data_IF_292106813299
#
_entry.id   IF_292106813299
#
_cell.length_a   1.000
_cell.length_b   1.000
_cell.length_c   1.000
_cell.angle_alpha   90.00
_cell.angle_beta   90.00
_cell.angle_gamma   90.00
#
_symmetry.space_group_name_H-M   'P 1'
#
loop_
_entity.id
_entity.type
_entity.pdbx_description
1 polymer ?
#
# COMPACT_ATOMS: atom_id res chain seq x y z
N UNK A 1 -9.01 3.75 -8.04
CA UNK A 1 -9.49 2.53 -8.50
C UNK A 1 -7.80 1.97 -9.21
N UNK A 2 -7.07 2.68 -9.38
CA UNK A 2 -5.87 2.03 -10.15
C UNK A 2 -4.94 1.06 -9.36
N UNK A 3 -5.20 1.72 -7.82
CA UNK A 3 -4.20 0.89 -6.81
C UNK A 3 -5.06 -0.61 -6.85
N UNK A 4 -5.81 -0.42 -6.47
CA UNK A 4 -7.31 -1.49 -6.35
C UNK A 4 -7.19 -2.58 -7.47
N UNK A 5 -7.15 -2.31 -8.45
CA UNK A 5 -6.79 -3.18 -10.06
C UNK A 5 -5.12 -3.50 -9.46
N UNK A 6 -4.34 -2.96 -9.36
CA UNK A 6 -2.92 -3.59 -8.96
C UNK A 6 -3.41 -4.51 -8.07
N UNK A 7 -3.57 -3.90 -7.30
CA UNK A 7 -3.34 -5.26 -5.94
C UNK A 7 -4.38 -6.37 -6.02
N UNK A 8 -5.69 -6.22 -6.73
CA UNK A 8 -6.25 -7.59 -7.11
C UNK A 8 -5.69 -8.49 -7.80
N UNK A 9 -5.13 -8.02 -9.03
CA UNK A 9 -4.21 -8.79 -10.13
C UNK A 9 -2.87 -9.07 -9.40
N UNK A 10 -2.15 -8.74 -8.43
CA UNK A 10 -0.82 -8.88 -8.33
C UNK A 10 -1.19 -10.12 -7.28
N UNK A 11 -2.16 -9.65 -6.37
CA UNK A 11 -2.87 -10.94 -5.49
C UNK A 11 -2.98 -12.30 -5.85
N UNK A 12 -4.06 -11.57 -6.87
CA UNK A 12 -4.29 -13.28 -7.90
C UNK A 12 -3.16 -14.03 -8.86
N UNK A 13 -2.63 -13.23 -9.13
CA UNK A 13 -1.11 -14.20 -10.06
C UNK A 13 0.13 -14.23 -8.66
N UNK A 14 0.33 -14.09 -7.49
CA UNK A 14 0.88 -14.58 -6.65
C UNK A 14 -0.26 -15.69 -5.75
N UNK A 15 -1.11 -15.69 -6.11
CA UNK A 15 -1.79 -17.36 -5.90
C UNK A 15 -1.82 -18.49 -6.25
N UNK A 16 -0.66 -17.88 -7.28
CA UNK A 16 -0.48 -19.57 -8.51
C UNK A 16 0.92 -19.11 -8.36
N UNK A 17 1.93 -18.28 -8.28
CA UNK A 17 3.26 -18.16 -8.29
C UNK A 17 3.67 -18.10 -7.20
N UNK A 18 4.97 -17.97 -6.94
CA UNK A 18 5.68 -17.95 -5.84
C UNK A 18 5.79 -16.57 -5.68
N UNK A 19 6.03 -15.93 -4.62
CA UNK A 19 5.60 -14.55 -4.24
C UNK A 19 7.07 -13.79 -4.38
N UNK A 20 8.23 -14.06 -4.60
CA UNK A 20 8.92 -13.44 -5.13
C UNK A 20 8.98 -13.31 -6.79
N UNK A 21 8.88 -14.57 -7.59
CA UNK A 21 8.67 -14.59 -9.18
C UNK A 21 7.44 -13.37 -9.18
N UNK A 22 6.54 -13.65 -8.77
CA UNK A 22 5.30 -12.73 -8.95
C UNK A 22 5.81 -11.01 -8.91
N UNK A 23 6.59 -10.78 -7.24
CA UNK A 23 6.62 -9.55 -7.13
C UNK A 23 8.17 -9.11 -8.12
N UNK A 24 8.81 -9.79 -8.63
CA UNK A 24 9.80 -9.94 -10.03
C UNK A 24 9.15 -9.07 -11.20
N UNK A 25 7.79 -9.89 -11.87
CA UNK A 25 7.17 -10.03 -12.26
C UNK A 25 6.57 -8.38 -12.85
N UNK A 26 5.86 -7.93 -11.46
CA UNK A 26 4.64 -6.98 -11.10
C UNK A 26 5.77 -5.93 -10.68
N UNK A 27 7.32 -5.51 -10.56
CA UNK A 27 8.38 -4.32 -10.57
C UNK A 27 7.82 -3.79 -11.66
N UNK A 28 8.50 -3.89 -13.00
CA UNK A 28 8.32 -3.65 -14.33
C UNK A 28 7.12 -2.49 -14.26
N UNK A 29 6.17 -3.45 -13.90
CA UNK A 29 4.33 -2.55 -14.16
C UNK A 29 4.34 -1.71 -13.31
N UNK A 30 5.14 -1.42 -12.01
CA UNK A 30 5.46 -0.32 -11.23
C UNK A 30 6.03 0.67 -11.24
N UNK A 31 7.20 0.12 -11.80
CA UNK A 31 8.59 1.49 -12.91
C UNK A 31 7.73 2.01 -13.66
N UNK A 32 7.01 0.97 -14.38
CA UNK A 32 6.22 1.68 -15.57
C UNK A 32 5.39 2.65 -15.29
N UNK A 33 4.24 2.28 -14.20
CA UNK A 33 3.14 3.70 -13.84
C UNK A 33 4.33 4.71 -13.11
N UNK A 34 5.47 4.65 -12.01
CA UNK A 34 6.67 5.57 -12.08
C UNK A 34 6.68 6.34 -12.90
N UNK A 35 7.73 5.75 -14.30
CA UNK A 35 7.18 6.38 -15.20
C UNK A 35 6.86 8.07 -16.02
N UNK A 36 5.86 7.61 -15.90
CA UNK A 36 4.43 8.47 -16.01
C UNK A 36 4.73 9.70 -15.26
N UNK A 37 5.60 9.73 -14.02
CA UNK A 37 5.33 11.23 -13.28
C UNK A 37 6.73 12.05 -13.48
N UNK A 38 6.86 13.44 -13.30
CA UNK A 38 7.76 13.90 -13.37
C UNK A 38 9.34 13.27 -12.17
N UNK A 39 10.39 13.26 -12.77
CA UNK A 39 11.98 13.28 -11.96
C UNK A 39 11.51 13.74 -10.76
N UNK A 40 12.03 12.96 -9.72
CA UNK A 40 11.98 12.99 -8.47
C UNK A 40 12.42 14.61 -8.27
N UNK A 41 13.57 15.40 -8.56
CA UNK A 41 13.71 16.66 -8.74
C UNK A 41 12.52 17.49 -8.54
N UNK A 42 11.15 17.41 -9.12
CA UNK A 42 10.23 18.10 -9.96
C UNK A 42 9.29 17.81 -9.09
N UNK A 43 8.94 16.63 -7.92
CA UNK A 43 7.51 15.59 -7.84
C UNK A 43 7.27 16.62 -6.36
N UNK A 44 6.23 16.78 -6.49
CA UNK A 44 5.61 17.57 -5.26
C UNK A 44 5.39 16.05 -4.32
N UNK A 45 4.78 16.30 -3.00
CA UNK A 45 4.76 15.52 -1.88
C UNK A 45 3.89 14.48 -2.02
N UNK A 46 2.78 15.21 -3.30
CA UNK A 46 1.55 13.42 -3.60
C UNK A 46 1.96 12.86 -4.13
N UNK A 47 2.83 13.47 -5.17
CA UNK A 47 3.76 12.21 -6.15
C UNK A 47 4.26 10.89 -5.50
N UNK A 48 5.80 12.16 -4.46
CA UNK A 48 6.37 10.74 -3.85
C UNK A 48 5.24 9.96 -3.22
N UNK A 49 4.08 10.61 -2.44
CA UNK A 49 3.56 9.68 -1.65
C UNK A 49 2.75 8.22 -2.43
N UNK A 50 2.01 8.81 -3.18
CA UNK A 50 1.58 7.53 -4.73
C UNK A 50 2.39 6.95 -5.33
N UNK A 51 4.21 6.91 -5.25
CA UNK A 51 5.44 6.60 -6.04
C UNK A 51 5.65 5.09 -4.31
N UNK A 52 5.40 5.57 -3.60
CA UNK A 52 5.30 4.58 -2.39
C UNK A 52 4.48 3.44 -2.35
N UNK A 53 3.09 4.44 -2.31
CA UNK A 53 1.33 3.75 -2.31
C UNK A 53 1.64 2.56 -3.60
N UNK A 54 2.08 2.56 -4.42
CA UNK A 54 2.20 1.64 -5.32
C UNK A 54 3.25 0.54 -5.10
N UNK A 55 4.77 1.22 -4.81
CA UNK A 55 5.59 0.09 -4.52
C UNK A 55 5.29 -0.95 -3.09
N UNK A 56 4.57 -0.18 -2.50
CA UNK A 56 3.90 -0.73 -1.19
C UNK A 56 2.73 -1.67 -1.65
N UNK A 57 1.92 -1.41 -2.48
CA UNK A 57 1.40 -2.24 -2.76
C UNK A 57 1.53 -3.17 -3.21
N UNK A 58 2.29 -3.21 -3.99
CA UNK A 58 3.29 -4.42 -5.19
C UNK A 58 3.39 -5.65 -3.89
N UNK A 59 4.45 -4.83 -3.06
CA UNK A 59 5.29 -5.97 -2.13
C UNK A 59 4.35 -6.58 -1.69
N UNK A 60 3.09 -5.78 -0.38
CA UNK A 60 2.51 -6.43 0.30
C UNK A 60 1.40 -7.51 -0.27
N UNK A 61 0.98 -6.94 -1.44
CA UNK A 61 -0.01 -7.88 -2.13
C UNK A 61 0.75 -9.05 -2.60
N UNK A 62 1.33 -9.40 -2.99
CA UNK A 62 2.31 -10.47 -3.38
C UNK A 62 2.24 -11.82 -2.14
N UNK A 63 2.77 -11.11 -1.37
CA UNK A 63 3.12 -11.81 0.28
C UNK A 63 1.45 -12.35 0.74
N UNK A 64 1.13 -11.51 0.91
CA UNK A 64 -0.86 -11.97 1.02
C UNK A 64 -1.55 -12.62 0.00
N UNK A 65 -1.34 -12.61 -1.09
CA UNK A 65 -1.39 -13.51 -2.54
C UNK A 65 -0.91 -14.78 -1.67
N UNK A 66 0.49 -14.68 -1.50
CA UNK A 66 1.22 -16.33 -1.52
C UNK A 66 0.91 -17.09 -0.04
N UNK A 67 0.26 -16.32 1.10
CA UNK A 67 -0.09 -17.10 1.88
C UNK A 67 -1.74 -17.93 1.40
N UNK A 68 -2.28 -17.83 0.79
CA UNK A 68 -3.76 -17.97 0.56
C UNK A 68 -3.84 -19.19 -0.03
N UNK A 69 -2.31 -19.99 -0.34
CA UNK A 69 -1.92 -21.45 -1.04
C UNK A 69 -1.57 -21.99 -0.61
N UNK A 70 -1.16 -23.17 -0.82
CA UNK A 70 -0.01 -24.14 -0.29
C UNK A 70 1.19 -23.88 -1.04
N UNK A 71 1.21 -23.34 -2.82
CA UNK A 71 2.32 -23.38 -3.83
C UNK A 71 2.68 -21.58 -3.85
N UNK A 72 1.86 -20.56 -3.31
CA UNK A 72 1.96 -19.52 -3.21
C UNK A 72 3.60 -19.11 -2.01
N UNK A 73 4.05 -20.03 -1.14
CA UNK A 73 5.28 -19.30 -0.72
C UNK A 73 6.07 -20.76 -0.10
N UNK A 74 7.20 -20.98 0.04
CA UNK A 74 7.77 -21.79 0.42
C UNK A 74 7.95 -22.11 1.80
N UNK A 75 7.69 -21.36 2.63
CA UNK A 75 7.22 -21.97 3.89
C UNK A 75 6.04 -23.09 3.89
N UNK A 76 4.80 -22.38 3.24
CA UNK A 76 3.43 -23.12 3.28
C UNK A 76 4.39 -24.68 2.78
N UNK A 77 4.91 -25.34 1.85
CA UNK A 77 5.25 -26.54 1.47
C UNK A 77 6.31 -27.15 2.31
N UNK A 78 6.77 -26.35 3.27
CA UNK A 78 7.81 -26.50 4.13
C UNK A 78 6.76 -26.91 5.68
N UNK A 79 5.97 -26.51 5.46
CA UNK A 79 5.20 -27.04 6.89
C UNK A 79 4.87 -28.34 6.40
N UNK A 80 4.08 -28.38 5.59
CA UNK A 80 3.65 -30.07 4.74
C UNK A 80 4.39 -30.81 4.48
N UNK A 81 5.64 -30.93 4.39
CA UNK A 81 6.80 -31.44 4.62
C UNK A 81 6.91 -31.77 5.62
N UNK A 82 6.89 -31.21 6.16
CA UNK A 82 7.54 -31.32 8.02
C UNK A 82 6.55 -31.76 8.82
N UNK A 83 5.17 -31.82 8.29
CA UNK A 83 4.04 -32.30 8.92
C UNK A 83 4.00 -33.71 8.57
N UNK A 84 4.25 -33.95 6.99
CA UNK A 84 4.34 -35.67 7.20
C UNK A 84 5.09 -36.40 7.53
N UNK A 85 6.41 -35.91 8.19
CA UNK A 85 7.26 -36.29 9.14
C UNK A 85 7.04 -36.57 10.70
N UNK A 86 6.39 -34.91 11.30
CA UNK A 86 5.99 -35.46 12.60
C UNK A 86 4.61 -36.29 12.93
N UNK A 87 3.44 -36.17 12.18
CA UNK A 87 2.64 -36.83 12.03
C UNK A 87 2.28 -37.99 11.25
N UNK A 88 2.94 -39.30 11.00
CA UNK A 88 2.37 -40.25 10.02
C UNK A 88 1.16 -41.01 9.81
N UNK A 89 0.54 -41.08 10.90
CA UNK A 89 -0.70 -41.02 10.95
C UNK A 89 -2.03 -40.98 10.86
N UNK A 90 -1.65 -39.07 10.93
CA UNK A 90 -2.37 -38.00 10.45
C UNK A 90 -3.05 -38.11 9.16
N UNK A 91 -4.03 -37.41 8.71
CA UNK A 91 -4.95 -36.88 7.55
C UNK A 91 -3.54 -36.14 6.85
N UNK A 92 -3.21 -35.94 5.57
CA UNK A 92 -2.16 -35.45 5.07
C UNK A 92 -2.64 -34.38 5.18
N UNK A 93 -2.37 -33.02 5.02
CA UNK A 93 -2.91 -31.34 4.29
C UNK A 93 -2.64 -31.45 3.49
N UNK A 94 -4.11 -31.63 2.45
CA UNK A 94 -4.32 -31.53 1.18
C UNK A 94 -4.31 -29.93 0.97
N UNK A 95 -4.58 -29.78 -0.46
CA UNK A 95 -4.04 -28.50 -0.98
C UNK A 95 -5.92 -27.91 -0.60
N UNK A 96 -6.93 -28.51 -1.05
CA UNK A 96 -8.22 -27.83 -0.54
C UNK A 96 -8.35 -27.62 0.74
N UNK A 97 -8.10 -28.10 1.98
CA UNK A 97 -8.13 -28.06 3.60
C UNK A 97 -7.30 -26.61 3.66
N UNK A 98 -6.52 -26.87 3.16
CA UNK A 98 -5.25 -24.88 2.80
C UNK A 98 -5.77 -24.21 2.36
N UNK A 99 -6.62 -24.52 1.45
CA UNK A 99 -7.49 -23.37 0.68
C UNK A 99 -8.67 -22.78 1.31
N UNK A 100 -9.15 -23.39 2.15
CA UNK A 100 -10.70 -23.05 2.41
C UNK A 100 -9.97 -22.84 3.93
N UNK A 101 -8.98 -22.44 4.92
CA UNK A 101 -8.06 -21.97 5.75
C UNK A 101 -7.75 -20.86 5.11
N UNK A 102 -6.37 -20.70 4.12
CA UNK A 102 -5.70 -19.82 4.08
C UNK A 102 -6.35 -18.44 3.13
N UNK A 103 -7.39 -19.09 2.21
CA UNK A 103 -8.13 -17.87 1.07
C UNK A 103 -8.69 -16.81 1.82
N UNK A 104 -9.76 -16.99 2.81
CA UNK A 104 -10.68 -16.69 3.82
C UNK A 104 -9.58 -15.41 4.26
N UNK A 105 -8.58 -16.03 5.06
CA UNK A 105 -7.91 -15.40 5.73
C UNK A 105 -7.37 -14.61 4.63
N UNK A 106 -6.88 -14.68 3.59
CA UNK A 106 -5.99 -13.71 2.99
C UNK A 106 -6.69 -12.60 2.51
N UNK A 107 -8.11 -12.97 1.66
CA UNK A 107 -9.19 -11.94 1.87
C UNK A 107 -9.12 -11.01 1.99
N UNK A 108 -9.21 -11.59 3.45
CA UNK A 108 -9.49 -10.45 4.44
C UNK A 108 -8.31 -9.83 4.35
N UNK A 109 -7.36 -10.10 4.83
CA UNK A 109 -5.93 -9.66 5.11
C UNK A 109 -5.80 -8.19 3.74
N UNK A 110 -6.32 -8.86 2.18
CA UNK A 110 -6.22 -7.70 1.49
C UNK A 110 -7.10 -6.88 1.54
N UNK A 111 -8.38 -6.72 2.24
CA UNK A 111 -9.35 -6.21 2.09
C UNK A 111 -8.90 -5.39 3.45
N UNK A 112 -8.21 -5.55 4.77
CA UNK A 112 -7.76 -4.54 5.77
C UNK A 112 -6.32 -4.03 5.09
N UNK A 113 -5.69 -4.53 3.95
CA UNK A 113 -4.65 -3.66 3.67
C UNK A 113 -4.88 -2.88 2.58
N UNK A 114 -6.11 -3.05 1.85
CA UNK A 114 -6.43 -2.19 0.85
C UNK A 114 -7.11 -1.23 1.32
N UNK A 115 -7.83 -0.78 2.65
CA UNK A 115 -8.86 -0.05 3.73
C UNK A 115 -7.06 0.83 4.12
N UNK A 116 -6.16 0.51 4.70
CA UNK A 116 -5.00 0.60 5.23
C UNK A 116 -4.41 1.66 4.01
N UNK A 117 -4.16 1.29 2.79
CA UNK A 117 -3.83 2.19 2.12
C UNK A 117 -4.37 3.45 1.58
N UNK A 118 -5.63 3.49 1.34
CA UNK A 118 -6.61 4.30 1.24
C UNK A 118 -6.93 5.23 1.86
N UNK A 119 -7.47 4.83 3.46
CA UNK A 119 -6.79 5.51 4.59
C UNK A 119 -5.57 6.29 4.96
N UNK A 120 -4.58 5.75 4.63
CA UNK A 120 -3.63 6.47 4.39
C UNK A 120 -3.21 7.63 3.14
N UNK A 121 -3.81 7.90 2.32
CA UNK A 121 -3.71 8.22 1.51
C UNK A 121 -5.19 9.82 1.68
N UNK A 122 -6.26 8.91 1.75
CA UNK A 122 -6.99 10.12 2.54
C UNK A 122 -7.03 11.15 3.86
N UNK A 123 -5.80 10.42 4.65
CA UNK A 123 -5.49 11.01 5.91
C UNK A 123 -4.60 12.32 5.37
N UNK A 124 -3.85 11.64 4.84
CA UNK A 124 -2.63 12.96 3.95
C UNK A 124 -2.91 13.85 2.94
N UNK A 125 -4.08 13.91 2.36
CA UNK A 125 -5.06 14.55 1.63
C UNK A 125 -5.69 16.15 2.17
N UNK A 126 -6.05 15.59 3.48
CA UNK A 126 -6.54 16.01 5.05
C UNK A 126 -5.32 16.72 5.55
N UNK A 127 -4.01 16.21 5.83
CA UNK A 127 -2.97 16.84 6.53
C UNK A 127 -2.60 18.02 5.60
N UNK A 128 -2.60 17.54 4.37
CA UNK A 128 -1.87 18.81 3.46
C UNK A 128 -2.88 19.80 2.92
N UNK A 129 -3.83 19.43 3.36
CA UNK A 129 -4.91 20.99 3.13
C UNK A 129 -5.00 21.82 4.44
N UNK A 130 -4.82 21.10 5.47
CA UNK A 130 -4.86 21.42 6.90
C UNK A 130 -3.10 22.56 6.65
N UNK A 131 -2.06 21.84 6.56
CA UNK A 131 -1.08 22.81 6.27
C UNK A 131 -1.17 23.91 5.43
N UNK A 132 -1.29 24.19 4.50
CA UNK A 132 -1.75 24.59 3.59
C UNK A 132 -2.49 25.84 3.75
N UNK A 133 -3.72 25.55 4.47
CA UNK A 133 -4.55 26.85 5.23
C UNK A 133 -4.05 27.39 6.80
N UNK A 134 -3.60 26.65 7.15
CA UNK A 134 -2.41 26.83 8.53
C UNK A 134 -1.50 27.68 8.12
N UNK A 135 -0.93 27.61 7.09
CA UNK A 135 0.31 28.48 6.38
C UNK A 135 -0.75 29.66 6.21
N UNK A 136 -1.36 30.11 5.12
CA UNK A 136 -2.48 31.01 4.60
C UNK A 136 -2.61 32.00 6.11
N UNK A 137 -3.83 31.04 6.93
CA UNK A 137 -4.10 31.62 8.30
C UNK A 137 -3.10 32.79 8.81
N UNK A 138 -1.67 31.97 8.70
CA UNK A 138 -0.68 32.56 9.60
C UNK A 138 -0.12 34.04 8.67
N UNK A 139 -0.06 33.74 7.51
CA UNK A 139 0.54 34.68 6.36
C UNK A 139 -0.98 35.70 6.00
N UNK A 140 -2.14 35.33 6.04
CA UNK A 140 -3.43 36.45 6.22
C UNK A 140 -3.55 37.18 7.60
N UNK A 141 -3.04 36.44 8.91
CA UNK A 141 -3.36 37.15 9.89
C UNK A 141 -1.86 38.11 10.50
N UNK A 142 -1.30 37.59 9.93
CA UNK A 142 -0.15 38.26 9.96
C UNK A 142 0.24 39.78 8.79
N UNK A 143 -0.51 39.94 8.34
CA UNK A 143 -0.92 40.91 7.23
C UNK A 143 -1.90 42.11 7.46
N UNK A 144 -2.67 41.73 8.53
CA UNK A 144 -4.26 42.35 9.07
C UNK A 144 -3.03 42.80 9.87
N UNK A 145 -2.55 42.27 11.02
CA UNK A 145 -1.84 43.29 12.04
C UNK A 145 -0.67 44.11 11.60
N UNK A 146 0.04 43.96 10.72
CA UNK A 146 0.30 45.18 9.59
C UNK A 146 -0.08 46.21 8.70
N UNK A 147 -1.35 46.17 8.65
CA UNK A 147 -1.98 46.92 7.93
C UNK A 147 -2.84 47.47 9.19
N UNK A 148 -3.06 47.44 10.07
CA UNK A 148 -3.59 47.67 11.62
C UNK A 148 -2.00 49.05 11.81
N UNK A 149 -1.12 48.69 12.07
CA UNK A 149 -0.45 49.43 12.52
C UNK A 149 0.49 50.36 11.56
N UNK A 150 0.20 50.29 10.25
CA UNK A 150 0.40 51.52 9.20
C UNK A 150 -0.78 52.02 9.18
N UNK A 151 -1.83 51.86 9.62
CA UNK A 151 -3.18 52.71 9.59
C UNK A 151 -2.93 53.91 11.07
N UNK A 152 -2.57 53.25 11.85
CA UNK A 152 -2.31 53.99 13.29
C UNK A 152 -1.33 55.13 12.76
N UNK A 153 -0.21 54.82 12.33
CA UNK A 153 1.15 55.66 11.94
C UNK A 153 0.73 56.28 10.88
N UNK A 154 -0.24 56.67 10.10
CA UNK A 154 -0.76 57.86 8.96
C UNK A 154 -1.60 58.92 9.44
N UNK A 155 -1.77 59.25 10.85
CA UNK A 155 -2.46 59.81 11.52
C UNK A 155 -1.79 61.13 12.25
N UNK A 156 -0.50 60.56 12.81
CA UNK A 156 0.82 61.77 13.20
C UNK A 156 1.19 62.74 12.01
#
# INVERSE_FOLDING_TARGET
MLLLGLCATTFFVSMWVHNVIAAVMMMPVATGILHRLPPANEQSELMNKFNRAVILTVVYATQIGGISTITGTGVNLIIIGMWKNLEPEAKPISFNTWFCFGFPVAVLLLLCFWIRIMCLEVLEENALYMRDNGAVETLVGGRYEMSSINVERGHH
#
